data_IF_744702098963
#
_entry.id   IF_744702098963
#
_cell.length_a   1.000
_cell.length_b   1.000
_cell.length_c   1.000
_cell.angle_alpha   90.00
_cell.angle_beta   90.00
_cell.angle_gamma   90.00
#
_symmetry.space_group_name_H-M   'P 1'
#
loop_
_entity.id
_entity.type
_entity.pdbx_description
1 polymer ?
#
# COMPACT_ATOMS: atom_id res chain seq x y z
N UNK A 1 -6.81 28.02 -14.69
CA UNK A 1 -6.28 26.98 -14.08
C UNK A 1 -6.48 27.50 -12.81
N UNK A 2 -6.65 26.44 -11.37
CA UNK A 2 -6.94 26.94 -10.52
C UNK A 2 -5.40 26.52 -9.49
N UNK A 3 -4.95 27.57 -9.27
CA UNK A 3 -3.55 26.96 -8.27
C UNK A 3 -3.67 25.75 -7.69
N UNK A 4 -2.95 24.64 -7.44
CA UNK A 4 -3.09 23.32 -6.56
C UNK A 4 -1.69 23.76 -5.33
N UNK A 5 -2.12 23.59 -4.34
CA UNK A 5 -1.19 23.81 -3.44
C UNK A 5 -0.46 22.29 -2.95
N UNK A 6 0.29 21.69 -3.79
CA UNK A 6 0.55 20.63 -3.73
C UNK A 6 2.27 20.19 -3.88
N UNK A 7 2.79 19.20 -3.14
CA UNK A 7 3.73 18.99 -3.39
C UNK A 7 4.15 17.30 -4.36
N UNK A 8 5.07 16.56 -4.86
CA UNK A 8 5.55 15.66 -5.36
C UNK A 8 6.40 14.87 -4.17
N UNK A 9 5.80 13.91 -3.60
CA UNK A 9 6.77 13.26 -2.86
C UNK A 9 7.27 11.67 -3.29
N UNK A 10 8.41 11.43 -3.64
CA UNK A 10 9.11 10.38 -4.19
C UNK A 10 10.20 9.29 -3.20
N UNK A 11 9.71 8.14 -3.25
CA UNK A 11 10.86 7.49 -2.25
C UNK A 11 11.35 6.29 -3.29
N UNK A 12 12.28 6.23 -2.95
CA UNK A 12 13.62 5.75 -4.02
C UNK A 12 14.95 5.18 -3.61
N UNK A 13 15.44 4.18 -4.17
CA UNK A 13 16.84 3.68 -3.55
C UNK A 13 17.94 4.01 -4.79
N UNK A 14 17.20 4.79 -5.91
CA UNK A 14 18.26 5.52 -6.98
C UNK A 14 18.58 4.03 -7.98
N UNK A 15 18.18 3.62 -7.98
CA UNK A 15 17.96 2.40 -9.49
C UNK A 15 17.19 1.87 -10.60
N UNK A 16 16.06 2.53 -10.20
CA UNK A 16 14.83 2.97 -10.65
C UNK A 16 15.20 3.03 -12.97
N UNK A 17 16.39 4.12 -12.82
CA UNK A 17 17.05 4.72 -13.87
C UNK A 17 16.18 5.07 -15.09
N UNK A 18 15.90 4.12 -16.15
CA UNK A 18 14.78 5.02 -17.14
C UNK A 18 13.65 5.16 -16.84
N UNK A 19 13.25 3.79 -15.76
CA UNK A 19 11.99 3.89 -15.06
C UNK A 19 12.04 5.62 -14.25
N UNK A 20 12.73 5.42 -13.90
CA UNK A 20 13.31 7.04 -12.62
C UNK A 20 12.84 7.98 -13.49
N UNK A 21 13.39 8.08 -15.44
CA UNK A 21 13.12 9.10 -15.61
C UNK A 21 11.66 9.52 -16.43
N UNK A 22 11.70 8.51 -16.93
CA UNK A 22 9.77 8.50 -17.27
C UNK A 22 8.97 9.48 -16.44
N UNK A 23 9.35 8.99 -14.90
CA UNK A 23 8.53 9.77 -13.97
C UNK A 23 8.55 10.98 -13.58
N UNK A 24 10.16 11.61 -13.95
CA UNK A 24 10.82 12.64 -13.75
C UNK A 24 9.91 13.04 -15.17
N UNK A 25 9.73 12.92 -16.30
CA UNK A 25 9.22 13.48 -17.69
C UNK A 25 7.93 13.71 -16.93
N UNK A 26 7.05 12.48 -16.71
CA UNK A 26 5.86 12.87 -16.20
C UNK A 26 5.78 14.04 -15.40
N UNK A 27 6.38 14.63 -14.37
CA UNK A 27 6.45 15.56 -13.62
C UNK A 27 6.28 16.59 -13.86
N UNK A 28 7.50 16.76 -14.46
CA UNK A 28 7.35 17.56 -15.81
C UNK A 28 6.93 18.12 -16.67
N UNK A 29 5.96 17.36 -16.68
CA UNK A 29 4.91 17.41 -17.88
C UNK A 29 3.42 17.64 -17.21
N UNK A 30 3.23 17.97 -15.81
CA UNK A 30 2.02 17.98 -15.07
C UNK A 30 1.74 19.50 -15.43
N UNK A 31 0.30 19.54 -15.16
CA UNK A 31 -0.66 20.53 -15.11
C UNK A 31 -1.88 20.42 -14.03
N UNK A 32 -1.64 21.40 -13.34
CA UNK A 32 -0.22 22.02 -12.86
C UNK A 32 0.46 21.92 -12.52
N UNK A 33 2.07 22.52 -12.20
CA UNK A 33 3.16 22.47 -11.22
C UNK A 33 3.38 22.36 -10.26
N UNK A 34 3.91 20.81 -9.43
CA UNK A 34 3.87 20.87 -8.38
C UNK A 34 5.08 22.48 -7.52
N UNK A 35 4.48 22.73 -6.39
CA UNK A 35 5.38 23.90 -5.81
C UNK A 35 6.57 23.36 -5.31
N UNK A 36 6.99 22.00 -5.01
CA UNK A 36 7.90 21.39 -4.57
C UNK A 36 8.10 19.98 -5.00
N UNK A 37 8.95 19.55 -5.64
CA UNK A 37 9.53 17.95 -5.56
C UNK A 37 10.55 17.57 -4.61
N UNK A 38 9.83 16.53 -3.51
CA UNK A 38 11.17 15.91 -2.12
C UNK A 38 10.79 14.43 -3.15
N UNK A 39 12.74 14.27 -2.56
CA UNK A 39 12.93 13.44 -3.12
C UNK A 39 13.50 12.40 -1.53
N UNK A 40 12.90 10.97 -1.03
CA UNK A 40 13.10 10.47 0.05
C UNK A 40 14.14 9.26 -0.06
N UNK A 41 15.73 9.35 0.02
CA UNK A 41 16.58 8.10 -0.55
C UNK A 41 16.64 7.65 0.91
N UNK A 42 17.12 6.27 0.98
CA UNK A 42 17.97 5.55 2.31
C UNK A 42 18.94 6.07 2.79
N UNK A 43 19.53 6.53 3.79
CA UNK A 43 20.90 6.56 4.36
C UNK A 43 21.75 5.90 3.88
N UNK A 44 23.37 6.07 3.25
CA UNK A 44 24.29 5.68 2.26
C UNK A 44 24.03 5.23 1.50
N UNK A 45 23.08 5.46 0.61
CA UNK A 45 22.88 4.88 -1.18
C UNK A 45 23.44 6.69 -1.41
N UNK A 46 23.48 5.89 -2.98
CA UNK A 46 23.56 7.20 -3.89
C UNK A 46 22.51 7.97 -4.49
N UNK A 47 22.93 9.78 -4.62
CA UNK A 47 21.51 10.14 -5.38
C UNK A 47 21.81 9.66 -6.98
N UNK A 48 20.27 9.60 -7.18
CA UNK A 48 20.01 8.53 -8.52
C UNK A 48 21.10 9.71 -9.77
N UNK A 49 20.81 9.23 -10.61
CA UNK A 49 22.09 10.00 -11.78
C UNK A 49 21.01 11.32 -12.45
N UNK A 50 19.87 10.08 -13.06
CA UNK A 50 18.74 11.36 -13.28
C UNK A 50 18.01 12.55 -11.83
N UNK A 51 17.84 13.61 -12.92
CA UNK A 51 17.47 14.93 -11.27
C UNK A 51 16.75 15.57 -11.77
N UNK A 52 15.92 16.33 -11.42
CA UNK A 52 14.89 17.74 -11.72
C UNK A 52 15.72 18.17 -10.61
N UNK A 53 15.97 19.16 -11.84
CA UNK A 53 16.93 20.70 -11.38
C UNK A 53 16.21 21.63 -9.73
N UNK A 54 15.38 21.42 -10.04
CA UNK A 54 14.30 21.70 -8.09
C UNK A 54 13.71 20.70 -7.80
N UNK A 55 14.18 19.28 -7.57
CA UNK A 55 14.04 18.85 -7.05
C UNK A 55 14.83 18.63 -5.13
N UNK A 56 14.66 18.71 -4.17
CA UNK A 56 15.39 18.20 -3.09
C UNK A 56 15.40 17.21 -2.46
N UNK A 57 16.34 16.25 -1.93
CA UNK A 57 16.86 15.05 -1.55
C UNK A 57 16.74 15.22 -0.09
N UNK A 58 16.44 14.51 0.43
CA UNK A 58 16.85 13.84 1.63
C UNK A 58 16.88 12.39 1.83
N UNK A 59 17.27 12.16 3.26
CA UNK A 59 17.65 11.04 3.55
C UNK A 59 17.23 10.70 4.73
N UNK A 60 16.60 9.43 5.18
CA UNK A 60 16.00 8.99 6.02
C UNK A 60 16.73 7.47 6.46
N UNK A 61 15.96 6.73 7.47
CA UNK A 61 16.02 5.27 7.74
C UNK A 61 16.07 4.33 6.72
N UNK A 62 16.60 3.18 6.18
CA UNK A 62 15.79 2.40 5.29
C UNK A 62 14.47 2.08 5.51
N UNK A 63 13.52 2.09 4.33
CA UNK A 63 12.47 1.33 4.98
C UNK A 63 11.12 2.29 4.31
N UNK A 64 10.29 1.44 3.91
CA UNK A 64 8.97 2.08 3.07
C UNK A 64 8.30 2.87 3.72
N UNK A 65 8.14 2.90 4.81
CA UNK A 65 7.43 3.17 5.97
C UNK A 65 8.48 4.50 6.37
N UNK A 66 9.55 4.85 6.52
CA UNK A 66 10.40 6.13 7.11
C UNK A 66 10.60 6.98 6.20
N UNK A 67 10.67 6.48 4.69
CA UNK A 67 10.82 7.33 3.63
C UNK A 67 9.48 8.29 3.53
N UNK A 68 8.08 7.12 3.34
CA UNK A 68 7.29 7.64 3.42
C UNK A 68 6.93 8.63 4.23
N UNK A 69 6.90 8.44 5.57
CA UNK A 69 6.57 9.23 6.77
C UNK A 69 8.18 11.01 6.79
N UNK A 70 8.82 10.19 6.51
CA UNK A 70 9.83 11.04 6.34
C UNK A 70 9.54 12.16 5.31
N UNK A 71 9.47 11.93 3.83
CA UNK A 71 8.71 12.55 3.34
C UNK A 71 7.69 13.61 3.26
N UNK A 72 6.62 13.30 4.32
CA UNK A 72 5.62 13.71 4.47
C UNK A 72 5.61 14.62 5.95
N UNK A 73 6.69 14.68 6.51
CA UNK A 73 7.17 15.33 7.61
C UNK A 73 7.24 16.33 7.23
N UNK A 74 8.30 16.58 6.52
CA UNK A 74 9.29 17.84 6.10
C UNK A 74 8.36 18.62 4.60
N UNK A 75 6.99 17.88 4.24
CA UNK A 75 6.41 18.55 2.87
C UNK A 75 5.76 19.79 3.67
N UNK A 76 5.75 20.76 3.12
CA UNK A 76 5.16 22.37 3.21
C UNK A 76 3.53 22.59 2.62
N UNK A 77 3.49 22.15 1.62
CA UNK A 77 2.10 22.45 0.80
C UNK A 77 0.63 21.55 1.79
N UNK A 78 -0.39 22.06 1.29
CA UNK A 78 -1.34 21.41 1.92
C UNK A 78 -1.43 19.97 1.62
N UNK A 79 -1.54 19.71 -0.04
CA UNK A 79 -1.65 18.29 -0.89
C UNK A 79 -0.26 17.69 -1.23
N UNK A 80 -0.32 16.37 -1.06
CA UNK A 80 0.87 15.64 -1.51
C UNK A 80 0.54 14.45 -2.71
N UNK A 81 1.17 14.74 -3.49
CA UNK A 81 1.37 13.29 -4.44
C UNK A 81 2.60 12.76 -4.36
N UNK A 82 2.05 11.61 -3.64
CA UNK A 82 3.26 10.49 -2.70
C UNK A 82 3.55 9.46 -4.30
N UNK A 83 4.68 9.03 -4.70
CA UNK A 83 4.63 8.06 -5.46
C UNK A 83 6.38 7.12 -5.23
N UNK A 84 6.17 5.79 -5.59
CA UNK A 84 7.00 5.49 -6.12
C UNK A 84 8.11 5.84 -7.26
N UNK A 85 9.18 5.09 -7.69
CA UNK A 85 10.39 5.57 -8.50
C UNK A 85 10.37 4.89 -9.63
N UNK A 86 8.92 4.58 -10.69
CA UNK A 86 8.56 3.49 -11.49
C UNK A 86 7.17 4.13 -12.00
N UNK A 87 6.50 4.64 -11.59
CA UNK A 87 5.40 5.15 -12.34
C UNK A 87 5.26 6.39 -13.45
N UNK A 88 4.31 6.05 -13.95
CA UNK A 88 4.53 7.29 -14.98
C UNK A 88 2.83 7.58 -15.20
N UNK A 89 2.42 8.40 -15.91
CA UNK A 89 1.52 9.64 -15.81
C UNK A 89 1.32 10.51 -16.90
N UNK A 90 -0.22 10.92 -17.60
CA UNK A 90 -0.58 11.85 -18.17
C UNK A 90 -0.84 13.52 -17.63
N UNK A 91 -0.29 14.36 -18.12
CA UNK A 91 -0.32 15.56 -17.47
C UNK A 91 -1.27 16.01 -16.60
N UNK A 92 -2.59 15.63 -16.59
CA UNK A 92 -4.07 16.11 -15.61
C UNK A 92 -4.44 15.12 -14.68
N UNK A 93 -3.37 14.19 -14.51
CA UNK A 93 -3.32 13.28 -13.74
C UNK A 93 -3.72 13.74 -11.92
N UNK A 94 -3.03 14.66 -11.33
CA UNK A 94 -3.18 15.35 -10.46
C UNK A 94 -4.43 16.30 -9.91
N UNK A 95 -4.82 16.64 -11.46
CA UNK A 95 -5.95 17.52 -11.40
C UNK A 95 -7.23 16.70 -11.30
N UNK A 96 -7.28 15.38 -11.47
CA UNK A 96 -8.22 14.54 -11.24
C UNK A 96 -8.23 13.69 -10.27
N UNK A 97 -6.76 13.84 -9.39
CA UNK A 97 -6.94 13.06 -8.14
C UNK A 97 -6.76 14.17 -7.16
N UNK A 98 -6.82 15.34 -7.45
CA UNK A 98 -7.25 16.39 -6.79
C UNK A 98 -8.78 16.87 -5.93
N UNK A 99 -9.12 16.65 -7.42
CA UNK A 99 -10.97 16.68 -7.20
C UNK A 99 -11.77 16.46 -6.59
N UNK A 100 -11.51 15.43 -6.30
CA UNK A 100 -12.59 14.28 -4.85
C UNK A 100 -12.20 15.56 -3.58
N UNK A 101 -10.88 15.76 -3.36
CA UNK A 101 -10.63 15.93 -1.87
C UNK A 101 -10.65 17.68 -2.18
N UNK A 102 -11.12 18.19 -3.14
CA UNK A 102 -11.69 19.56 -3.43
C UNK A 102 -12.99 19.53 -2.97
N UNK A 103 -13.72 18.20 -3.68
CA UNK A 103 -15.27 18.01 -2.94
C UNK A 103 -15.41 17.95 -2.33
N UNK A 104 -14.31 18.08 -0.61
CA UNK A 104 -14.48 17.02 0.51
C UNK A 104 -15.18 15.75 0.88
N UNK A 105 -14.91 15.16 -0.18
CA UNK A 105 -15.51 13.04 -0.86
C UNK A 105 -14.54 12.26 0.30
N UNK A 106 -13.44 12.91 0.68
CA UNK A 106 -12.09 12.11 1.07
C UNK A 106 -10.89 13.56 1.86
N UNK A 107 -9.73 12.24 1.93
CA UNK A 107 -8.92 12.92 2.55
C UNK A 107 -7.46 12.25 1.66
N UNK A 108 -8.01 11.04 1.18
CA UNK A 108 -6.57 10.21 0.15
C UNK A 108 -7.83 10.14 -1.47
N UNK A 109 -6.88 10.52 -2.39
CA UNK A 109 -7.18 9.60 -3.91
C UNK A 109 -6.61 8.91 -4.01
N UNK A 110 -6.66 7.99 -5.09
CA UNK A 110 -6.08 7.44 -6.13
C UNK A 110 -6.58 7.02 -7.20
N UNK A 111 -5.98 6.11 -8.20
CA UNK A 111 -6.26 5.73 -9.63
C UNK A 111 -5.95 4.39 -9.38
N UNK A 112 -7.48 3.74 -9.71
CA UNK A 112 -7.43 2.01 -9.91
C UNK A 112 -6.35 1.32 -10.55
N UNK A 113 -5.44 0.23 -10.13
CA UNK A 113 -4.83 -0.46 -10.30
C UNK A 113 -5.22 -1.59 -10.65
N UNK A 114 -5.90 -2.22 -12.14
CA UNK A 114 -6.81 -3.57 -12.19
C UNK A 114 -5.50 -4.61 -12.62
N UNK A 115 -4.66 -4.39 -12.27
CA UNK A 115 -3.02 -5.68 -12.57
C UNK A 115 -3.27 -6.69 -11.52
N UNK A 116 -3.87 -5.56 -10.18
CA UNK A 116 -4.10 -6.84 -8.79
C UNK A 116 -5.04 -7.30 -8.61
N UNK A 117 -6.12 -7.31 -9.98
CA UNK A 117 -7.55 -8.15 -9.83
C UNK A 117 -6.41 -9.50 -10.40
N UNK A 118 -7.44 -10.71 -9.74
CA UNK A 118 -7.09 -11.71 -10.95
C UNK A 118 -7.53 -12.00 -11.75
N UNK A 119 -7.45 -12.76 -12.87
CA UNK A 119 -7.80 -12.74 -14.26
C UNK A 119 -9.11 -13.45 -14.24
N UNK A 120 -9.97 -13.42 -15.24
CA UNK A 120 -11.71 -13.87 -14.78
C UNK A 120 -11.47 -15.34 -15.75
N UNK A 121 -12.62 -16.35 -15.17
CA UNK A 121 -12.18 -17.83 -14.97
C UNK A 121 -11.56 -18.25 -13.91
N UNK A 122 -11.34 -19.70 -14.23
CA UNK A 122 -11.01 -20.56 -12.64
C UNK A 122 -9.82 -20.43 -11.70
N UNK A 123 -9.16 -18.76 -12.06
CA UNK A 123 -8.47 -18.68 -11.47
C UNK A 123 -8.73 -17.55 -10.29
N UNK A 124 -9.72 -16.33 -11.04
CA UNK A 124 -10.59 -16.24 -9.92
C UNK A 124 -11.48 -16.52 -9.18
N UNK A 125 -11.93 -17.98 -9.63
CA UNK A 125 -12.47 -18.71 -8.27
C UNK A 125 -11.88 -19.25 -7.66
N UNK A 126 -10.48 -20.22 -7.64
CA UNK A 126 -9.75 -20.32 -6.85
C UNK A 126 -8.92 -19.49 -5.84
N UNK A 127 -8.76 -18.10 -6.32
CA UNK A 127 -8.54 -16.91 -5.42
C UNK A 127 -9.52 -16.50 -4.24
N UNK A 128 -10.61 -16.34 -4.94
CA UNK A 128 -12.11 -16.39 -4.03
C UNK A 128 -12.26 -17.53 -3.00
N UNK A 129 -12.28 -19.15 -2.92
CA UNK A 129 -11.69 -19.81 -2.26
C UNK A 129 -10.95 -19.88 -1.71
N UNK A 130 -9.71 -19.51 -1.89
CA UNK A 130 -8.22 -19.51 -0.81
C UNK A 130 -8.39 -18.52 -0.13
N UNK A 131 -9.60 -17.72 -0.17
CA UNK A 131 -9.55 -15.77 0.46
C UNK A 131 -8.69 -14.74 0.41
N UNK A 132 -8.29 -15.11 -1.24
CA UNK A 132 -7.48 -14.00 -1.30
C UNK A 132 -7.99 -12.84 -2.09
N UNK A 133 -7.76 -12.56 -3.02
CA UNK A 133 -8.69 -11.33 -4.26
C UNK A 133 -9.81 -11.82 -4.45
N UNK A 134 -10.70 -11.76 -3.86
CA UNK A 134 -12.34 -12.01 -3.94
C UNK A 134 -12.89 -10.98 -4.69
N UNK A 135 -13.23 -11.31 -6.30
CA UNK A 135 -13.85 -10.48 -7.01
C UNK A 135 -15.45 -10.51 -6.08
N UNK A 136 -15.85 -9.42 -6.55
CA UNK A 136 -17.79 -8.85 -5.31
C UNK A 136 -18.39 -7.86 -6.19
N UNK A 137 -19.53 -8.46 -6.39
CA UNK A 137 -20.48 -7.97 -7.45
C UNK A 137 -21.78 -6.76 -5.68
N UNK A 138 -21.24 -7.23 -4.44
CA UNK A 138 -22.33 -6.85 -3.47
C UNK A 138 -21.56 -5.60 -3.30
N UNK A 139 -20.85 -4.67 -3.81
CA UNK A 139 -20.27 -3.48 -2.86
C UNK A 139 -19.90 -2.33 -4.28
N UNK A 140 -21.29 -1.83 -4.71
CA UNK A 140 -21.66 -1.30 -5.66
C UNK A 140 -20.69 0.01 -5.67
N UNK A 141 -20.63 0.71 -4.86
CA UNK A 141 -19.85 1.82 -3.87
C UNK A 141 -18.47 1.60 -4.11
N UNK A 142 -17.93 0.58 -3.50
CA UNK A 142 -16.62 0.25 -2.94
C UNK A 142 -16.00 0.13 -4.13
N UNK A 143 -14.65 0.13 -4.17
CA UNK A 143 -13.52 -0.61 -5.33
C UNK A 143 -12.63 -2.05 -4.49
N UNK A 144 -12.57 -1.48 -2.83
CA UNK A 144 -11.92 -2.78 -2.08
C UNK A 144 -11.99 -2.76 -0.92
N UNK A 145 -12.58 -3.97 -0.12
CA UNK A 145 -13.14 -3.79 1.02
C UNK A 145 -12.07 -4.94 1.59
N UNK A 146 -11.29 -4.90 2.81
CA UNK A 146 -10.88 -5.66 3.83
C UNK A 146 -11.32 -6.30 4.63
N UNK A 147 -11.35 -7.79 4.38
CA UNK A 147 -11.96 -9.05 4.32
C UNK A 147 -11.42 -9.35 5.85
N UNK A 148 -12.15 -10.04 7.34
CA UNK A 148 -11.65 -10.45 8.23
C UNK A 148 -10.02 -11.33 8.40
N UNK A 149 -10.04 -11.63 7.27
CA UNK A 149 -9.25 -13.07 7.18
C UNK A 149 -7.72 -12.75 6.52
N UNK A 150 -7.76 -11.19 6.20
CA UNK A 150 -6.72 -10.33 5.46
C UNK A 150 -6.64 -10.40 3.85
N UNK A 151 -8.02 -10.96 3.78
CA UNK A 151 -8.04 -11.29 1.91
C UNK A 151 -8.65 -9.40 1.91
N UNK A 152 -9.21 -9.68 0.37
CA UNK A 152 -9.56 -8.15 -0.08
C UNK A 152 -10.99 -8.60 -1.17
N UNK A 153 -11.86 -8.29 -1.10
CA UNK A 153 -13.39 -8.38 -1.65
C UNK A 153 -13.03 -6.81 -3.05
N UNK A 154 -13.19 -6.86 -4.33
CA UNK A 154 -12.33 -6.21 -5.14
C UNK A 154 -13.90 -6.05 -6.00
N UNK A 155 -14.30 -4.84 -6.36
CA UNK A 155 -15.30 -4.60 -7.38
C UNK A 155 -14.62 -4.59 -9.01
N UNK A 156 -15.40 -5.64 -9.46
CA UNK A 156 -14.97 -6.20 -10.87
C UNK A 156 -15.55 -4.59 -12.05
N UNK A 157 -16.46 -4.50 -11.23
CA UNK A 157 -17.41 -3.79 -12.12
C UNK A 157 -17.81 -2.43 -12.02
N UNK A 158 -16.35 -1.54 -11.52
CA UNK A 158 -16.63 -0.23 -11.46
C UNK A 158 -16.72 0.37 -13.01
N UNK A 159 -17.95 1.08 -12.80
CA UNK A 159 -18.33 1.58 -14.31
C UNK A 159 -17.81 2.98 -14.20
N UNK A 160 -17.25 3.57 -15.26
CA UNK A 160 -16.58 4.77 -16.01
C UNK A 160 -17.53 6.20 -15.66
N UNK A 161 -18.88 5.69 -15.47
CA UNK A 161 -20.38 6.62 -15.35
C UNK A 161 -20.00 7.14 -14.22
N UNK A 162 -19.96 6.34 -13.32
CA UNK A 162 -19.23 6.87 -12.20
C UNK A 162 -17.41 7.06 -11.70
N UNK A 163 -17.77 8.48 -11.55
CA UNK A 163 -16.15 9.02 -11.68
C UNK A 163 -15.77 8.55 -10.11
N UNK A 164 -16.20 8.27 -9.24
CA UNK A 164 -16.16 7.98 -7.65
C UNK A 164 -16.63 6.91 -6.82
N UNK A 165 -15.26 5.96 -6.48
CA UNK A 165 -15.26 5.17 -5.58
C UNK A 165 -15.15 5.13 -4.31
N UNK A 166 -15.45 4.44 -2.98
CA UNK A 166 -14.38 4.39 -1.86
C UNK A 166 -13.83 3.23 -1.56
N UNK A 167 -12.56 3.05 -1.04
CA UNK A 167 -11.82 2.34 -0.86
C UNK A 167 -11.25 1.83 0.66
N UNK A 168 -11.03 0.52 0.85
CA UNK A 168 -10.33 0.08 2.69
C UNK A 168 -9.00 -0.09 1.93
N UNK A 169 -8.56 -0.01 0.80
CA UNK A 169 -7.29 -0.66 0.54
C UNK A 169 -6.89 0.28 -0.98
N UNK A 170 -5.67 0.37 -0.79
CA UNK A 170 -5.52 0.75 -2.55
C UNK A 170 -3.93 0.16 -2.27
N UNK A 171 -3.26 0.12 -4.00
CA UNK A 171 -1.59 -0.02 -4.31
C UNK A 171 -1.36 1.47 -3.88
N UNK A 172 -0.42 0.99 -3.40
CA UNK A 172 0.77 2.18 -2.44
C UNK A 172 1.80 3.11 -3.40
N UNK A 173 1.73 2.41 -4.42
CA UNK A 173 2.80 2.62 -5.63
C UNK A 173 2.42 4.21 -6.01
N UNK A 174 1.42 4.74 -5.72
CA UNK A 174 0.95 6.43 -6.16
C UNK A 174 -0.46 6.66 -5.12
N UNK A 175 -0.10 7.25 -4.93
CA UNK A 175 -1.37 8.46 -4.01
C UNK A 175 -1.65 9.44 -3.99
N UNK A 176 -2.57 10.66 -3.89
CA UNK A 176 -2.62 11.74 -3.49
C UNK A 176 -3.68 12.32 -1.86
N UNK A 177 -2.86 13.05 -1.32
CA UNK A 177 -3.31 13.30 0.12
C UNK A 177 -3.34 14.48 0.67
N UNK A 178 -4.57 14.87 1.31
CA UNK A 178 -4.27 16.09 2.18
C UNK A 178 -2.91 15.46 3.38
N UNK A 179 -2.69 16.28 3.45
CA UNK A 179 -1.15 16.28 4.30
C UNK A 179 -1.75 16.33 5.68
N UNK A 180 -2.28 17.51 6.18
CA UNK A 180 -2.42 17.73 7.44
C UNK A 180 -3.46 15.99 8.10
N UNK A 181 -4.31 15.72 7.21
CA UNK A 181 -4.70 14.32 7.77
C UNK A 181 -4.05 13.48 8.01
N UNK A 182 -3.09 13.26 6.73
CA UNK A 182 -2.32 11.94 6.59
C UNK A 182 -1.49 11.90 7.54
N UNK A 183 -0.81 13.29 8.12
CA UNK A 183 0.11 13.59 9.46
C UNK A 183 -0.52 12.52 10.55
N UNK A 184 -2.17 13.07 10.95
CA UNK A 184 -2.96 12.39 12.39
C UNK A 184 -2.94 11.08 11.56
N UNK A 185 -2.67 10.50 10.61
CA UNK A 185 -2.71 8.79 10.38
C UNK A 185 -1.54 8.20 11.46
N UNK A 186 -0.41 9.35 12.03
CA UNK A 186 0.51 8.27 12.22
C UNK A 186 1.02 7.40 11.68
N UNK A 187 1.55 7.43 10.88
CA UNK A 187 2.08 6.24 9.90
C UNK A 187 3.06 5.66 10.32
N UNK A 188 4.16 6.79 10.88
CA UNK A 188 5.48 6.38 11.70
C UNK A 188 5.61 5.48 12.57
N UNK A 189 4.26 5.13 13.23
CA UNK A 189 3.76 4.20 14.38
C UNK A 189 4.33 2.89 13.74
N UNK A 190 4.06 2.56 12.50
CA UNK A 190 3.87 1.56 11.63
C UNK A 190 5.51 0.87 11.42
N UNK A 191 6.49 1.52 11.67
CA UNK A 191 7.69 1.40 11.79
C UNK A 191 7.98 -0.35 11.88
N UNK A 192 7.11 -0.72 12.44
CA UNK A 192 7.50 -2.38 12.11
C UNK A 192 7.55 -3.46 11.22
N UNK A 193 7.08 -2.62 10.36
CA UNK A 193 6.91 -3.47 8.73
C UNK A 193 8.02 -2.96 7.87
N UNK A 194 8.90 -2.40 8.65
CA UNK A 194 10.34 -1.79 7.91
C UNK A 194 11.31 -2.94 8.53
N UNK A 195 11.14 -3.21 9.78
CA UNK A 195 12.06 -4.02 10.65
C UNK A 195 12.79 -5.22 10.00
N UNK A 196 12.30 -6.21 9.13
CA UNK A 196 12.39 -6.94 8.29
C UNK A 196 13.05 -7.18 7.02
N UNK A 197 13.50 -5.87 6.87
CA UNK A 197 14.18 -5.55 5.23
C UNK A 197 13.13 -5.99 4.02
N UNK A 198 11.87 -6.19 4.44
CA UNK A 198 10.75 -6.41 3.47
C UNK A 198 9.81 -5.79 4.01
N UNK A 199 8.70 -4.52 3.10
CA UNK A 199 8.08 -3.51 3.95
C UNK A 199 6.71 -4.14 3.12
N UNK A 200 5.92 -5.64 3.32
CA UNK A 200 5.08 -6.15 2.65
C UNK A 200 3.79 -5.53 2.98
N UNK A 201 3.03 -5.24 2.60
CA UNK A 201 1.70 -4.63 3.39
C UNK A 201 1.74 -3.28 3.78
N UNK A 202 2.70 -1.99 3.28
CA UNK A 202 3.11 -1.23 4.34
C UNK A 202 1.59 -0.58 3.45
N UNK A 203 1.04 -0.28 1.92
CA UNK A 203 0.17 0.51 1.99
C UNK A 203 -1.13 -0.02 2.72
N UNK A 204 -1.55 -1.40 2.75
CA UNK A 204 -2.88 -2.18 3.39
C UNK A 204 -2.84 -1.49 4.33
N UNK A 205 -1.81 -1.56 5.52
CA UNK A 205 -1.59 -1.05 6.65
C UNK A 205 -2.04 0.33 6.46
N UNK A 206 -1.46 1.77 5.41
CA UNK A 206 -1.65 3.05 5.85
C UNK A 206 -3.03 3.20 5.10
N UNK A 207 -2.99 2.47 4.36
CA UNK A 207 -5.22 2.93 3.49
C UNK A 207 -5.88 2.59 4.54
N UNK A 208 -5.77 1.38 5.04
CA UNK A 208 -6.87 0.56 6.53
C UNK A 208 -7.15 1.22 7.73
N UNK A 209 -5.55 1.68 8.16
CA UNK A 209 -5.37 2.27 9.17
C UNK A 209 -6.26 3.53 9.20
N UNK A 210 -6.19 4.51 7.78
CA UNK A 210 -6.69 5.78 7.66
C UNK A 210 -8.38 5.73 7.60
N UNK A 211 -8.31 4.60 7.02
CA UNK A 211 -9.57 3.83 7.03
C UNK A 211 -10.59 4.04 8.40
N UNK A 212 -10.19 3.36 9.38
CA UNK A 212 -10.59 3.49 10.76
C UNK A 212 -10.44 4.34 11.32
N UNK A 213 -9.44 5.06 11.38
CA UNK A 213 -9.64 6.71 11.50
C UNK A 213 -10.48 7.56 11.26
N UNK A 214 -11.42 6.91 10.18
CA UNK A 214 -12.33 8.02 9.61
C UNK A 214 -12.01 8.49 8.23
N UNK A 215 -10.63 8.51 8.08
CA UNK A 215 -10.40 9.46 7.01
C UNK A 215 -10.92 8.68 5.78
N UNK A 216 -11.28 9.47 4.59
CA UNK A 216 -11.80 8.25 3.29
C UNK A 216 -10.76 8.57 2.03
N UNK A 217 -10.81 7.45 1.73
CA UNK A 217 -10.09 7.24 -0.04
C UNK A 217 -10.74 6.88 -0.89
N UNK A 218 -11.02 7.81 -2.11
CA UNK A 218 -11.24 7.91 -2.99
C UNK A 218 -10.95 7.49 -4.18
N UNK A 219 -10.99 6.36 -5.09
CA UNK A 219 -10.72 6.12 -5.99
C UNK A 219 -11.42 6.63 -7.07
N UNK A 220 -10.79 7.33 -8.42
CA UNK A 220 -10.44 8.33 -9.20
C UNK A 220 -10.99 7.54 -10.31
N UNK A 221 -11.81 6.84 -10.98
CA UNK A 221 -11.78 5.70 -12.48
C UNK A 221 -11.23 6.26 -13.81
N UNK A 222 -11.72 8.12 -13.73
CA UNK A 222 -10.71 8.38 -14.71
C UNK A 222 -9.57 8.88 -14.73
N UNK A 223 -9.06 8.75 -13.37
CA UNK A 223 -7.26 8.83 -13.73
C UNK A 223 -6.57 7.34 -13.85
N UNK A 224 -5.50 7.50 -14.76
CA UNK A 224 -4.98 6.11 -14.85
C UNK A 224 -3.36 6.72 -14.78
N UNK A 225 -2.85 5.77 -14.43
CA UNK A 225 -1.04 5.67 -14.07
C UNK A 225 -0.92 4.09 -14.73
N UNK A 226 0.69 4.19 -14.94
CA UNK A 226 1.72 2.86 -15.70
C UNK A 226 2.51 2.46 -13.84
N UNK A 227 2.33 1.14 -13.75
CA UNK A 227 3.60 0.99 -12.88
C UNK A 227 4.53 -0.36 -13.74
N UNK A 228 5.90 0.18 -13.97
CA UNK A 228 6.48 -0.18 -14.64
C UNK A 228 7.32 -0.89 -13.96
N UNK A 229 7.26 -1.70 -12.70
CA UNK A 229 7.96 -2.46 -11.29
C UNK A 229 9.60 -2.12 -11.91
N UNK A 230 10.19 -1.42 -11.63
CA UNK A 230 11.12 -1.46 -11.36
C UNK A 230 12.13 -2.69 -11.01
N UNK A 231 10.98 -3.70 -10.35
CA UNK A 231 12.06 -4.58 -9.61
C UNK A 231 13.47 -4.48 -8.85
N UNK A 232 13.53 -3.53 -8.42
CA UNK A 232 14.73 -3.21 -7.53
C UNK A 232 14.95 -3.54 -6.18
N UNK A 233 13.38 -3.70 -5.41
CA UNK A 233 13.60 -4.29 -4.26
C UNK A 233 13.66 -5.99 -4.13
N UNK A 234 13.25 -6.94 -4.81
CA UNK A 234 13.43 -7.67 -5.09
C UNK A 234 14.34 -8.98 -5.77
N UNK A 235 15.02 -8.10 -6.32
CA UNK A 235 15.89 -8.60 -7.75
C UNK A 235 16.94 -9.73 -6.49
N UNK A 236 17.47 -9.71 -5.54
CA UNK A 236 18.44 -10.45 -4.65
C UNK A 236 17.91 -11.55 -3.69
N UNK A 237 16.61 -11.37 -3.26
CA UNK A 237 15.94 -12.28 -2.07
C UNK A 237 14.81 -12.76 -1.52
N UNK A 238 14.84 -13.04 -3.07
CA UNK A 238 13.31 -14.56 -3.03
C UNK A 238 12.67 -14.92 -2.03
N UNK A 239 13.17 -15.17 -0.74
CA UNK A 239 13.12 -15.70 0.33
C UNK A 239 12.72 -14.90 1.40
N UNK A 240 12.78 -13.95 1.76
CA UNK A 240 12.55 -12.66 2.59
C UNK A 240 10.99 -12.09 2.21
N UNK A 241 10.77 -11.89 0.85
CA UNK A 241 9.40 -11.49 0.93
C UNK A 241 8.11 -12.33 1.28
N UNK A 242 8.52 -13.56 1.26
CA UNK A 242 7.77 -14.35 2.31
C UNK A 242 7.51 -14.92 3.24
N UNK A 243 8.58 -14.45 3.92
CA UNK A 243 8.63 -14.19 5.56
C UNK A 243 8.45 -13.15 6.10
N UNK A 244 8.20 -12.03 5.15
CA UNK A 244 8.08 -10.66 5.90
C UNK A 244 6.43 -10.86 5.31
N UNK A 245 6.04 -10.98 4.43
CA UNK A 245 4.30 -10.79 4.31
C UNK A 245 3.88 -11.69 5.16
N UNK A 246 4.07 -12.38 5.64
CA UNK A 246 3.98 -13.87 6.79
C UNK A 246 3.48 -13.10 7.96
N UNK A 247 4.89 -12.82 8.35
CA UNK A 247 5.13 -11.61 9.46
C UNK A 247 3.86 -11.02 9.66
N UNK A 248 3.97 -9.58 8.25
CA UNK A 248 3.18 -8.47 8.54
C UNK A 248 2.33 -8.84 8.55
N UNK A 249 1.38 -9.80 7.89
CA UNK A 249 0.00 -10.01 7.50
C UNK A 249 -0.71 -10.85 8.96
N UNK A 250 0.10 -11.29 9.93
CA UNK A 250 -0.11 -12.08 10.85
C UNK A 250 -0.45 -10.43 12.08
N UNK A 251 0.46 -9.52 12.30
CA UNK A 251 0.52 -8.26 12.78
C UNK A 251 -0.33 -7.50 12.37
N UNK A 252 -0.76 -7.24 11.29
CA UNK A 252 -1.72 -6.20 10.22
C UNK A 252 -3.30 -7.06 10.70
N UNK A 253 -3.33 -8.59 10.65
CA UNK A 253 -4.72 -9.11 11.31
C UNK A 253 -4.93 -8.68 12.93
N UNK A 254 -4.38 -8.87 13.64
CA UNK A 254 -3.98 -8.73 15.04
C UNK A 254 -4.74 -7.48 15.25
N UNK A 255 -3.37 -6.47 14.73
CA UNK A 255 -3.48 -5.46 15.41
C UNK A 255 -4.58 -4.67 14.97
N UNK A 256 -4.93 -4.36 13.30
CA UNK A 256 -5.74 -3.79 12.50
C UNK A 256 -7.53 -4.89 12.74
N UNK A 257 -7.48 -5.72 12.92
CA UNK A 257 -8.66 -6.57 12.44
C UNK A 257 -9.25 -6.93 13.91
N UNK A 258 -8.59 -7.76 14.42
CA UNK A 258 -9.26 -8.86 15.46
C UNK A 258 -9.31 -7.90 16.94
N UNK A 259 -8.14 -6.85 17.15
CA UNK A 259 -8.19 -5.89 17.95
C UNK A 259 -9.50 -4.99 18.16
N UNK A 260 -9.61 -4.55 16.92
CA UNK A 260 -11.19 -3.88 16.66
C UNK A 260 -12.45 -4.78 16.32
N UNK A 261 -12.54 -5.70 16.82
CA UNK A 261 -13.94 -6.47 17.01
C UNK A 261 -14.05 -6.14 18.25
N UNK A 262 -15.52 -5.70 18.78
CA UNK A 262 -16.37 -4.89 19.46
C UNK A 262 -16.72 -6.26 20.35
N UNK A 263 -17.17 -7.33 19.83
CA UNK A 263 -17.43 -8.33 21.03
C UNK A 263 -16.64 -9.48 20.53
N UNK A 264 -17.13 -10.47 21.88
CA UNK A 264 -16.89 -12.05 21.13
C UNK A 264 -16.89 -12.67 20.28
N UNK A 265 -17.71 -12.53 20.29
CA UNK A 265 -18.54 -13.50 18.23
C UNK A 265 -17.51 -13.32 17.41
N UNK A 266 -17.45 -11.47 17.52
CA UNK A 266 -16.97 -10.77 16.49
C UNK A 266 -15.05 -11.11 15.72
N UNK A 267 -14.37 -11.08 17.43
CA UNK A 267 -13.25 -12.10 17.56
C UNK A 267 -13.23 -13.22 17.12
N UNK A 268 -14.30 -14.37 17.90
CA UNK A 268 -14.12 -15.51 17.55
C UNK A 268 -14.19 -15.52 15.84
N UNK A 269 -15.21 -14.95 15.39
CA UNK A 269 -15.02 -15.38 13.76
C UNK A 269 -13.80 -14.75 13.00
N UNK A 270 -13.16 -13.81 13.26
CA UNK A 270 -11.83 -13.25 12.79
C UNK A 270 -11.14 -14.44 13.38
N UNK A 271 -11.02 -14.73 14.47
CA UNK A 271 -9.77 -15.74 14.42
C UNK A 271 -10.07 -16.92 13.53
N UNK A 272 -11.61 -17.12 13.47
CA UNK A 272 -11.89 -18.51 12.13
C UNK A 272 -11.30 -18.09 10.72
N UNK A 273 -11.93 -16.91 10.33
CA UNK A 273 -11.66 -16.62 8.89
C UNK A 273 -10.19 -16.33 8.38
N UNK A 274 -9.03 -16.05 9.82
CA UNK A 274 -7.61 -16.27 9.54
C UNK A 274 -6.95 -17.40 9.73
N UNK A 275 -7.78 -18.03 10.51
CA UNK A 275 -7.27 -19.64 10.67
C UNK A 275 -7.97 -20.80 9.52
N UNK A 276 -8.61 -19.79 8.48
CA UNK A 276 -9.24 -20.83 7.26
C UNK A 276 -8.46 -20.02 6.22
N UNK A 277 -7.72 -18.58 6.18
CA UNK A 277 -6.99 -18.30 5.20
C UNK A 277 -5.45 -18.57 4.91
N UNK A 278 -5.49 -18.97 6.70
CA UNK A 278 -3.58 -19.30 6.77
C UNK A 278 -3.59 -20.59 6.60
N UNK A 279 -4.70 -21.85 6.64
CA UNK A 279 -4.54 -22.83 6.08
C UNK A 279 -4.74 -23.15 4.87
N UNK A 280 -5.73 -22.86 3.78
CA UNK A 280 -5.63 -22.28 2.41
C UNK A 280 -4.75 -21.71 2.00
N UNK A 281 -3.60 -20.96 2.74
CA UNK A 281 -2.22 -20.27 2.33
C UNK A 281 -1.31 -21.25 2.21
N UNK A 282 -1.45 -22.50 3.33
CA UNK A 282 -0.25 -23.07 3.37
C UNK A 282 -0.68 -24.32 2.94
N UNK A 283 -1.66 -24.90 2.56
CA UNK A 283 -2.24 -26.03 1.69
C UNK A 283 -1.35 -25.86 -0.07
N UNK A 284 -2.37 -24.35 -0.57
CA UNK A 284 -1.84 -23.82 -1.57
C UNK A 284 0.00 -23.82 -1.63
N UNK A 285 0.33 -23.44 -0.72
CA UNK A 285 2.15 -23.47 -0.45
C UNK A 285 2.60 -25.58 -0.99
N UNK A 286 2.02 -26.04 0.04
CA UNK A 286 2.55 -27.69 -0.47
C UNK A 286 2.34 -28.31 -1.34
N UNK A 287 1.10 -27.60 -2.50
CA UNK A 287 0.28 -27.90 -3.60
C UNK A 287 1.61 -27.17 -4.68
N UNK A 288 2.23 -26.05 -4.43
CA UNK A 288 3.25 -25.66 -5.34
C UNK A 288 4.16 -26.57 -5.26
N UNK A 289 5.28 -26.81 -4.22
CA UNK A 289 5.97 -27.41 -3.18
C UNK A 289 5.79 -28.63 -3.87
N UNK A 290 5.10 -29.37 -4.15
CA UNK A 290 4.60 -30.83 -5.08
C UNK A 290 4.86 -30.65 -6.56
N UNK A 291 4.52 -29.62 -6.81
CA UNK A 291 4.60 -29.78 -8.28
C UNK A 291 5.75 -28.69 -9.24
N UNK A 292 6.77 -28.55 -7.64
CA UNK A 292 7.93 -28.27 -8.03
C UNK A 292 7.86 -26.22 -8.45
N UNK A 293 6.55 -25.97 -7.98
CA UNK A 293 6.87 -24.34 -8.52
C UNK A 293 7.13 -23.78 -7.52
N UNK A 294 7.43 -23.79 -6.33
CA UNK A 294 7.92 -23.38 -5.43
C UNK A 294 8.87 -24.03 -4.61
N UNK A 295 9.84 -24.07 -3.81
CA UNK A 295 10.95 -24.66 -3.19
C UNK A 295 10.42 -24.67 -1.51
N UNK A 296 10.82 -25.92 -0.62
CA UNK A 296 10.69 -26.29 0.72
C UNK A 296 10.77 -24.92 1.79
N UNK A 297 12.02 -24.37 1.07
CA UNK A 297 12.54 -23.29 2.25
C UNK A 297 11.53 -22.17 2.12
N UNK A 298 10.80 -21.67 1.05
CA UNK A 298 9.67 -20.51 1.30
C UNK A 298 8.41 -21.30 2.69
N UNK A 299 8.19 -22.33 2.13
CA UNK A 299 6.91 -23.08 3.25
C UNK A 299 7.43 -22.67 4.62
N UNK A 300 9.20 -22.89 5.19
CA UNK A 300 9.42 -22.93 5.89
C UNK A 300 9.66 -21.76 6.64
N UNK A 301 10.02 -21.02 5.65
CA UNK A 301 10.42 -19.22 6.20
C UNK A 301 8.98 -18.05 6.42
N UNK A 302 7.21 -19.02 5.74
CA UNK A 302 6.01 -18.66 6.01
C UNK A 302 6.13 -18.41 7.11
N UNK A 303 5.98 -20.27 7.35
CA UNK A 303 6.01 -20.67 9.02
C UNK A 303 6.71 -20.02 10.34
N UNK A 304 8.04 -19.83 9.61
CA UNK A 304 8.66 -18.82 10.87
C UNK A 304 8.22 -17.55 11.10
N UNK A 305 7.99 -16.53 9.91
CA UNK A 305 7.10 -15.39 9.56
C UNK A 305 6.25 -14.95 10.70
N UNK A 306 5.29 -15.97 10.22
CA UNK A 306 4.20 -16.77 11.62
C UNK A 306 4.12 -16.62 12.81
N UNK A 307 5.47 -17.50 13.87
CA UNK A 307 6.05 -18.05 14.53
C UNK A 307 6.69 -16.48 15.03
N UNK A 308 7.12 -16.26 14.39
CA UNK A 308 7.83 -14.48 14.85
C UNK A 308 7.23 -13.36 15.19
N UNK A 309 6.17 -13.40 14.36
CA UNK A 309 5.14 -12.45 14.52
C UNK A 309 4.27 -12.52 15.54
N UNK A 310 3.64 -14.05 16.31
CA UNK A 310 3.22 -14.03 17.11
C UNK A 310 4.27 -13.89 18.56
N UNK A 311 5.35 -14.14 18.57
CA UNK A 311 6.45 -13.32 19.53
C UNK A 311 6.31 -11.74 19.73
N UNK A 312 6.49 -11.38 18.93
CA UNK A 312 6.24 -9.98 18.43
C UNK A 312 4.98 -9.35 19.27
N UNK A 313 3.87 -10.08 18.94
CA UNK A 313 2.21 -9.48 19.23
C UNK A 313 2.34 -9.61 20.86
N UNK A 314 3.44 -10.25 21.85
CA UNK A 314 3.70 -10.00 23.07
C UNK A 314 4.83 -9.56 23.68
N UNK A 315 5.56 -8.85 22.59
CA UNK A 315 6.71 -8.11 22.96
C UNK A 315 6.15 -6.83 23.92
N UNK A 316 6.80 -6.01 24.80
CA UNK A 316 6.57 -4.56 25.13
C UNK A 316 6.49 -3.65 23.87
N UNK A 317 7.80 -3.94 23.04
CA UNK A 317 7.67 -3.09 21.58
C UNK A 317 6.04 -2.78 20.80
N UNK A 318 5.52 -4.34 20.49
CA UNK A 318 4.30 -3.72 20.17
C UNK A 318 3.38 -3.28 20.75
N UNK A 319 3.20 -3.52 22.22
CA UNK A 319 1.97 -3.24 23.51
C UNK A 319 2.53 -1.55 23.50
N UNK A 320 3.72 -1.30 23.31
CA UNK A 320 3.99 0.63 23.07
C UNK A 320 3.39 0.79 22.01
N UNK A 321 3.13 0.46 20.95
CA UNK A 321 2.90 1.45 19.39
C UNK A 321 1.30 2.17 19.86
N UNK A 322 1.50 3.13 19.30
CA UNK A 322 0.64 4.19 19.22
C UNK A 322 -0.99 3.03 19.17
N UNK A 323 -1.90 3.20 20.08
CA UNK A 323 -3.28 3.13 19.57
C UNK A 323 -3.80 3.72 18.79
N UNK A 324 -4.67 3.44 18.00
CA UNK A 324 -5.14 4.44 16.88
C UNK A 324 -6.71 4.39 17.45
N UNK A 325 -6.95 5.20 17.96
CA UNK A 325 -8.27 5.18 18.50
C UNK A 325 -9.41 5.98 17.69
N UNK A 326 -10.45 5.44 17.40
CA UNK A 326 -12.01 6.38 16.86
C UNK A 326 -11.75 7.15 17.56
#
# INVERSE_FOLDING_TARGET
>A
MREIDYSVIIRTIGKANEKYQKLLDSIAALKPQPKEVIVVLPEGYELPRQRLGWATFYFSPKGMVAQRTYGVSVCKTKYAFICDDDVNFESDFIEKLHEPLAQNLGSLSVAPLYSFLPEKGYRSVVSALLGGAMPTVLHKDNYCFVLRGTGYSYNRHLKKENKYYFTQSAAGTCFYANIDDLKKVHFESELWIDKNGYSSMEDQVMFYKAHLMGYRTVVVTDAAYVHADAKTSTRDINLIPRYCEAFNRTVFWHRFIYSNEKNAFGRALARLCFAYKKGCSLLYSWFLVIFKHLDKESVVLVKKGKRDAKTFLKSGEYQSLHEYMR
#
